data_IF_042731506851
#
_entry.id   IF_042731506851
#
_cell.length_a   1.000
_cell.length_b   1.000
_cell.length_c   1.000
_cell.angle_alpha   90.00
_cell.angle_beta   90.00
_cell.angle_gamma   90.00
#
_symmetry.space_group_name_H-M   'P 1'
#
loop_
_entity.id
_entity.type
_entity.pdbx_description
1 polymer ?
#
# COMPACT_ATOMS: atom_id res chain seq x y z
N UNK A 1 -48.68 3.99 -32.86
CA UNK A 1 -49.13 4.43 -31.72
C UNK A 1 -50.31 3.63 -31.20
N UNK A 2 -50.59 3.33 -29.97
CA UNK A 2 -51.57 1.91 -29.14
C UNK A 2 -51.68 0.86 -28.98
N UNK A 3 -50.45 0.25 -28.43
CA UNK A 3 -51.05 -1.06 -28.18
C UNK A 3 -51.64 -0.97 -26.19
N UNK A 4 -52.34 -1.49 -26.06
CA UNK A 4 -53.47 -1.74 -24.43
C UNK A 4 -53.76 -2.98 -24.61
N UNK A 5 -53.75 -3.62 -23.91
CA UNK A 5 -54.48 -4.63 -23.64
C UNK A 5 -53.95 -5.94 -23.67
N UNK A 6 -53.57 -6.24 -21.83
CA UNK A 6 -54.73 -7.63 -21.07
C UNK A 6 -54.01 -8.71 -21.05
N UNK A 7 -53.97 -8.99 -19.50
CA UNK A 7 -53.43 -10.20 -19.24
C UNK A 7 -54.79 -11.39 -19.03
N UNK A 8 -55.22 -12.36 -19.27
CA UNK A 8 -55.88 -13.61 -19.03
C UNK A 8 -54.82 -14.84 -18.31
N UNK A 9 -54.68 -15.51 -17.25
CA UNK A 9 -54.05 -16.72 -17.08
C UNK A 9 -55.48 -17.83 -17.56
N UNK A 10 -54.62 -19.24 -18.02
CA UNK A 10 -54.95 -20.34 -17.51
C UNK A 10 -54.47 -21.50 -18.09
N UNK A 11 -53.87 -22.82 -16.74
CA UNK A 11 -53.95 -24.31 -16.96
C UNK A 11 -52.93 -24.83 -18.36
N UNK A 12 -51.76 -25.59 -17.83
CA UNK A 12 -51.66 -26.35 -16.84
C UNK A 12 -51.82 -27.75 -18.50
N UNK A 13 -50.83 -28.89 -18.32
CA UNK A 13 -50.64 -30.17 -18.69
C UNK A 13 -50.03 -30.74 -20.08
N UNK A 14 -48.74 -30.81 -19.96
CA UNK A 14 -47.81 -32.03 -20.68
C UNK A 14 -47.98 -32.71 -21.92
N UNK A 15 -47.04 -33.68 -22.06
CA UNK A 15 -46.54 -34.41 -23.03
C UNK A 15 -45.69 -33.96 -24.27
N UNK A 16 -44.41 -33.98 -24.40
CA UNK A 16 -43.72 -34.89 -25.16
C UNK A 16 -43.46 -34.63 -26.42
N UNK A 17 -42.06 -33.71 -26.80
CA UNK A 17 -41.33 -34.07 -27.96
C UNK A 17 -40.05 -34.53 -28.05
N UNK A 18 -39.44 -35.15 -29.00
CA UNK A 18 -38.19 -35.86 -28.91
C UNK A 18 -37.43 -34.49 -29.90
N UNK A 19 -36.18 -34.64 -28.86
CA UNK A 19 -35.52 -34.32 -30.19
C UNK A 19 -34.43 -35.00 -30.79
N UNK A 20 -34.08 -34.87 -31.64
CA UNK A 20 -33.28 -35.28 -32.75
C UNK A 20 -31.73 -34.82 -32.62
N UNK A 21 -30.93 -35.02 -31.78
CA UNK A 21 -29.20 -34.95 -31.90
C UNK A 21 -29.00 -35.04 -33.64
N UNK A 22 -29.05 -33.83 -34.05
CA UNK A 22 -28.07 -33.99 -35.48
C UNK A 22 -26.80 -33.82 -35.28
N UNK A 23 -25.95 -34.56 -35.51
CA UNK A 23 -24.26 -34.57 -35.37
C UNK A 23 -23.80 -34.01 -36.62
N UNK A 24 -23.44 -32.38 -37.16
CA UNK A 24 -22.89 -31.73 -37.93
C UNK A 24 -21.11 -32.98 -38.30
N UNK A 25 -20.82 -33.23 -39.25
CA UNK A 25 -19.59 -34.15 -39.59
C UNK A 25 -19.22 -33.28 -40.71
N UNK A 26 -17.34 -32.92 -39.94
CA UNK A 26 -17.32 -31.83 -41.06
C UNK A 26 -15.88 -32.72 -41.76
N UNK A 27 -15.80 -32.86 -42.97
CA UNK A 27 -14.09 -33.17 -43.01
C UNK A 27 -13.16 -32.77 -42.50
N UNK A 28 -11.80 -33.62 -42.54
CA UNK A 28 -10.49 -33.36 -42.07
C UNK A 28 -10.20 -33.15 -43.50
N UNK A 29 -9.81 -32.07 -44.12
CA UNK A 29 -8.51 -32.13 -45.14
C UNK A 29 -7.55 -32.38 -44.20
N UNK A 30 -6.31 -32.51 -45.08
CA UNK A 30 -4.86 -32.76 -44.77
C UNK A 30 -4.13 -32.11 -45.90
N UNK A 31 -3.75 -30.73 -45.20
CA UNK A 31 -2.94 -30.10 -45.67
C UNK A 31 -1.15 -30.33 -45.25
N UNK A 32 -0.15 -30.40 -46.26
CA UNK A 32 0.94 -31.13 -46.00
C UNK A 32 1.63 -29.84 -46.59
N UNK A 33 2.41 -28.75 -45.35
CA UNK A 33 2.64 -27.67 -45.32
C UNK A 33 4.52 -27.93 -44.77
N UNK A 34 5.23 -27.97 -46.65
CA UNK A 34 6.64 -28.15 -46.43
C UNK A 34 7.28 -26.86 -45.48
N UNK A 35 7.87 -27.25 -44.58
CA UNK A 35 9.27 -26.48 -43.85
C UNK A 35 10.13 -25.42 -44.54
N UNK A 36 9.80 -24.17 -43.89
CA UNK A 36 10.73 -23.01 -44.15
C UNK A 36 11.38 -22.90 -42.99
N UNK A 37 13.03 -23.04 -42.67
CA UNK A 37 13.59 -22.79 -41.38
C UNK A 37 13.81 -21.18 -41.46
N UNK A 38 13.15 -20.61 -40.65
CA UNK A 38 13.28 -19.48 -40.37
C UNK A 38 14.32 -19.44 -38.79
N UNK A 39 15.52 -19.02 -39.04
CA UNK A 39 16.06 -18.47 -37.93
C UNK A 39 15.56 -17.63 -37.05
N UNK A 40 15.44 -17.89 -35.74
CA UNK A 40 15.21 -16.85 -34.63
C UNK A 40 15.97 -16.29 -34.09
N UNK A 41 15.97 -14.79 -34.89
CA UNK A 41 16.69 -14.37 -33.61
C UNK A 41 16.24 -14.23 -32.61
N UNK A 42 17.00 -14.36 -31.62
CA UNK A 42 17.02 -14.42 -30.00
C UNK A 42 16.02 -12.62 -29.55
N UNK A 43 15.18 -12.36 -29.87
CA UNK A 43 14.62 -11.38 -29.04
C UNK A 43 15.05 -11.41 -27.82
N UNK A 44 15.71 -11.12 -26.79
CA UNK A 44 16.13 -10.76 -25.56
C UNK A 44 14.74 -10.19 -25.10
N UNK A 45 13.80 -10.86 -25.24
CA UNK A 45 11.95 -10.49 -24.12
C UNK A 45 12.69 -9.73 -22.61
N UNK A 46 13.05 -9.15 -22.42
CA UNK A 46 13.57 -8.72 -21.25
C UNK A 46 11.73 -8.99 -20.44
N UNK A 47 12.64 -9.84 -19.18
CA UNK A 47 11.29 -10.36 -18.09
C UNK A 47 10.97 -9.36 -17.92
N UNK A 48 9.23 -9.38 -17.39
CA UNK A 48 8.65 -8.56 -16.55
C UNK A 48 9.10 -7.80 -15.15
N UNK A 49 9.62 -6.93 -15.30
CA UNK A 49 9.72 -6.70 -13.91
C UNK A 49 8.80 -7.03 -12.97
N UNK A 50 9.39 -7.64 -12.09
CA UNK A 50 8.85 -8.39 -10.80
C UNK A 50 9.22 -7.32 -9.41
N UNK A 51 7.76 -6.59 -9.12
CA UNK A 51 8.26 -5.58 -8.18
C UNK A 51 9.29 -5.40 -7.63
N UNK A 52 10.50 -4.66 -8.06
CA UNK A 52 11.54 -4.33 -7.62
C UNK A 52 12.39 -4.47 -6.70
N UNK A 53 13.10 -5.39 -6.35
CA UNK A 53 14.02 -4.86 -4.98
C UNK A 53 14.76 -3.89 -5.07
N UNK A 54 14.78 -3.56 -3.57
CA UNK A 54 14.76 -1.64 -3.35
C UNK A 54 16.67 -1.68 -3.71
N UNK A 55 17.28 -2.43 -3.93
CA UNK A 55 18.70 -2.58 -3.79
C UNK A 55 19.16 -3.05 -5.59
N UNK A 56 19.88 -2.27 -6.09
CA UNK A 56 20.61 -1.98 -7.07
C UNK A 56 20.71 -3.24 -7.78
N UNK A 57 21.38 -4.15 -6.65
CA UNK A 57 22.28 -5.41 -6.87
C UNK A 57 21.26 -6.93 -6.53
N UNK A 58 19.82 -5.95 -6.55
CA UNK A 58 19.28 -7.42 -6.59
C UNK A 58 19.00 -8.02 -4.61
N UNK A 59 19.74 -7.60 -3.99
CA UNK A 59 19.99 -8.02 -2.40
C UNK A 59 19.07 -7.36 -1.64
N UNK A 60 18.53 -7.48 -0.42
CA UNK A 60 17.82 -6.57 0.57
C UNK A 60 19.02 -7.10 1.96
N UNK A 61 19.98 -6.87 2.17
CA UNK A 61 20.89 -7.20 3.23
C UNK A 61 19.84 -6.33 4.34
N UNK A 62 18.97 -5.49 4.55
CA UNK A 62 18.16 -5.10 5.62
C UNK A 62 16.86 -4.46 5.57
N UNK A 63 15.48 -5.14 6.05
CA UNK A 63 14.53 -4.47 5.71
C UNK A 63 14.03 -3.58 6.68
N UNK A 64 13.63 -2.48 6.29
CA UNK A 64 12.75 -1.53 7.55
C UNK A 64 10.78 -1.16 7.39
N UNK A 65 10.23 -0.85 8.31
CA UNK A 65 9.31 -0.20 7.91
C UNK A 65 8.88 1.04 6.78
N UNK A 66 7.73 0.82 6.22
CA UNK A 66 7.37 1.46 5.08
C UNK A 66 7.97 1.43 3.94
N UNK A 67 8.62 -0.10 3.71
CA UNK A 67 9.55 -0.60 2.71
C UNK A 67 10.93 -0.20 2.14
N UNK A 68 11.67 1.25 3.49
CA UNK A 68 13.06 1.02 3.32
C UNK A 68 14.01 0.28 3.45
N UNK A 69 15.01 -0.37 2.70
CA UNK A 69 15.47 -1.27 2.74
C UNK A 69 17.04 -0.59 3.17
N UNK A 70 17.97 -1.27 3.91
CA UNK A 70 19.02 -1.06 3.64
C UNK A 70 19.76 -1.77 2.93
N UNK A 71 20.77 -1.06 2.17
CA UNK A 71 21.47 -1.69 0.81
C UNK A 71 22.98 -1.29 1.00
N UNK A 72 23.27 -2.31 1.15
CA UNK A 72 24.82 -2.79 1.92
C UNK A 72 26.36 -2.23 0.82
N UNK A 73 26.96 -1.80 0.70
CA UNK A 73 27.48 -1.46 -0.67
C UNK A 73 29.36 -0.26 0.00
N UNK A 74 29.71 0.17 -0.33
CA UNK A 74 31.02 0.66 -0.46
C UNK A 74 30.76 2.04 -1.56
N UNK A 75 29.94 2.80 -1.73
CA UNK A 75 30.22 4.26 -2.57
C UNK A 75 30.10 5.31 -1.85
N UNK A 76 30.96 6.41 -2.66
CA UNK A 76 30.69 7.72 -1.55
C UNK A 76 29.37 8.40 -1.26
N UNK A 77 29.57 9.27 -0.89
CA UNK A 77 27.73 10.20 -0.33
C UNK A 77 27.51 10.29 -1.91
N UNK A 78 28.22 11.05 -2.98
CA UNK A 78 27.98 11.45 -4.32
C UNK A 78 27.84 10.35 -5.50
N UNK A 79 27.90 9.17 -4.97
CA UNK A 79 27.35 7.58 -6.04
C UNK A 79 26.42 7.16 -5.24
N UNK A 80 25.55 7.69 -3.51
CA UNK A 80 24.82 6.96 -3.00
C UNK A 80 23.41 6.61 -3.68
N UNK A 81 23.05 6.78 -4.41
CA UNK A 81 22.17 6.37 -5.45
C UNK A 81 21.87 5.45 -6.08
N UNK A 82 23.18 5.28 -6.59
CA UNK A 82 24.03 3.88 -7.45
C UNK A 82 23.56 2.75 -6.51
N UNK A 83 22.81 2.99 -5.51
CA UNK A 83 23.03 1.50 -4.79
C UNK A 83 21.47 0.94 -4.81
N UNK A 84 20.65 2.50 -5.12
CA UNK A 84 19.23 2.24 -5.13
C UNK A 84 18.00 1.44 -6.46
N UNK A 85 17.84 0.61 -6.48
CA UNK A 85 17.16 0.18 -7.47
C UNK A 85 16.39 1.21 -8.59
N UNK A 86 16.06 0.44 -9.78
CA UNK A 86 14.68 1.59 -10.58
C UNK A 86 13.62 1.64 -9.33
N UNK A 87 12.60 2.69 -9.38
CA UNK A 87 11.70 3.09 -8.53
C UNK A 87 12.30 3.21 -6.98
N UNK A 88 13.50 3.55 -6.68
CA UNK A 88 14.14 3.61 -5.06
C UNK A 88 14.89 4.91 -5.09
N UNK A 89 14.70 5.56 -4.30
CA UNK A 89 15.72 6.94 -4.24
C UNK A 89 16.40 6.62 -2.57
N UNK A 90 17.22 7.07 -2.33
CA UNK A 90 18.32 7.59 -0.66
C UNK A 90 17.10 7.95 0.04
N UNK A 91 16.91 7.57 0.92
CA UNK A 91 16.04 7.61 2.36
C UNK A 91 16.65 9.16 2.88
N UNK A 92 15.78 10.11 3.30
CA UNK A 92 16.50 11.25 4.09
C UNK A 92 16.84 10.75 5.50
N UNK A 93 17.38 11.18 6.35
CA UNK A 93 17.37 11.07 7.58
C UNK A 93 16.50 11.24 8.59
N UNK A 94 14.98 12.06 7.82
CA UNK A 94 13.90 12.34 8.68
C UNK A 94 13.03 10.98 8.15
N UNK A 95 13.23 10.55 6.91
CA UNK A 95 12.83 8.91 6.40
C UNK A 95 13.07 8.17 7.56
N UNK A 96 14.55 7.87 8.04
CA UNK A 96 15.46 6.96 8.72
C UNK A 96 14.46 7.57 9.79
N UNK A 97 14.91 8.20 11.08
CA UNK A 97 13.80 9.04 12.34
C UNK A 97 12.29 7.76 12.04
N UNK A 98 11.67 8.47 10.99
CA UNK A 98 10.36 7.78 11.32
C UNK A 98 10.57 6.06 10.87
N UNK A 99 10.86 5.68 9.94
CA UNK A 99 11.24 3.94 9.60
C UNK A 99 11.43 3.06 10.15
N UNK A 100 13.06 3.60 10.69
CA UNK A 100 13.84 2.41 11.40
C UNK A 100 13.26 2.43 12.98
N UNK A 101 12.22 2.72 13.61
CA UNK A 101 11.15 1.97 14.22
C UNK A 101 11.77 1.44 15.55
N UNK A 102 13.41 2.27 15.62
CA UNK A 102 14.03 1.67 17.00
C UNK A 102 15.20 0.15 16.70
N UNK A 103 14.88 -0.23 15.06
CA UNK A 103 15.83 -1.43 14.90
C UNK A 103 17.35 -0.76 14.53
N UNK A 104 18.01 -1.34 15.24
CA UNK A 104 19.38 -1.02 14.92
C UNK A 104 19.98 -1.56 13.03
N UNK A 105 20.80 -0.42 12.60
CA UNK A 105 21.18 -1.01 11.13
C UNK A 105 22.72 -1.72 11.37
N UNK A 106 22.32 -2.78 10.34
CA UNK A 106 23.16 -3.96 10.24
C UNK A 106 24.49 -3.14 9.46
N UNK A 107 24.52 -2.60 8.63
CA UNK A 107 25.62 -1.84 7.97
C UNK A 107 25.48 -0.35 8.35
N UNK A 108 26.63 0.42 7.87
CA UNK A 108 26.86 1.53 7.64
C UNK A 108 26.34 2.33 6.29
N UNK A 109 24.97 3.11 6.48
CA UNK A 109 24.37 3.70 4.79
C UNK A 109 24.57 5.26 5.04
N UNK A 110 24.56 5.73 3.97
CA UNK A 110 23.94 6.75 3.67
C UNK A 110 22.79 7.39 3.64
N UNK A 111 22.61 8.81 4.12
CA UNK A 111 20.98 9.69 4.32
C UNK A 111 21.35 10.14 2.82
N UNK A 112 20.09 10.88 2.34
CA UNK A 112 20.10 11.60 1.16
C UNK A 112 20.83 13.07 1.82
N UNK A 113 20.57 13.48 3.08
CA UNK A 113 20.97 14.88 3.45
C UNK A 113 22.86 15.32 3.72
N UNK A 114 22.70 16.57 3.16
CA UNK A 114 24.10 16.65 3.83
C UNK A 114 23.98 16.95 5.61
N UNK A 115 24.21 15.94 6.41
CA UNK A 115 24.10 16.43 7.76
C UNK A 115 24.95 16.92 8.47
N UNK A 116 24.88 17.94 9.56
CA UNK A 116 25.33 18.32 10.24
C UNK A 116 25.87 17.44 11.62
N UNK A 117 26.59 18.30 12.46
CA UNK A 117 26.84 17.60 13.79
C UNK A 117 26.84 18.84 14.66
N UNK A 118 26.63 18.37 16.18
CA UNK A 118 26.77 18.95 17.49
C UNK A 118 26.81 18.14 18.51
N UNK A 119 28.09 18.78 19.06
CA UNK A 119 28.08 17.89 20.79
C UNK A 119 29.40 16.31 20.38
N UNK A 120 29.29 15.80 20.88
CA UNK A 120 30.15 14.61 20.83
C UNK A 120 30.06 13.19 21.00
N UNK A 121 30.62 13.02 20.37
CA UNK A 121 30.26 10.79 20.10
C UNK A 121 29.32 10.70 20.82
N UNK A 122 28.08 9.93 20.66
CA UNK A 122 27.18 9.40 21.76
C UNK A 122 26.58 10.06 22.95
N UNK A 123 26.87 11.54 22.87
CA UNK A 123 25.82 12.56 23.04
C UNK A 123 26.03 13.68 22.17
N UNK A 124 25.78 13.08 21.01
CA UNK A 124 25.77 14.39 19.80
C UNK A 124 24.50 14.73 18.91
N UNK A 125 23.81 15.09 18.19
CA UNK A 125 23.01 15.43 17.08
C UNK A 125 22.97 15.74 15.80
N UNK A 126 22.45 15.42 15.12
CA UNK A 126 22.47 15.76 13.58
C UNK A 126 21.85 17.07 12.97
N UNK A 127 21.52 17.74 12.47
CA UNK A 127 20.90 19.15 11.68
C UNK A 127 21.55 19.20 10.48
N UNK A 128 20.09 19.50 9.44
CA UNK A 128 19.71 19.63 8.41
C UNK A 128 20.64 21.26 8.23
N UNK A 129 20.94 22.17 8.99
CA UNK A 129 20.90 23.27 8.92
C UNK A 129 22.33 24.00 9.87
N UNK A 130 22.16 23.60 11.28
CA UNK A 130 22.73 23.74 12.42
C UNK A 130 23.42 23.16 12.80
N UNK A 131 24.48 23.60 13.02
CA UNK A 131 26.22 22.83 13.98
C UNK A 131 27.18 22.91 12.70
N UNK A 132 28.34 21.82 13.13
CA UNK A 132 29.79 21.95 12.26
C UNK A 132 29.37 21.06 11.23
N UNK A 133 29.38 21.55 9.92
CA UNK A 133 29.32 20.68 8.64
C UNK A 133 31.02 19.68 8.87
N UNK A 134 30.51 18.65 8.07
CA UNK A 134 31.80 17.74 8.05
C UNK A 134 32.54 18.27 6.63
N UNK A 135 33.85 17.27 6.18
CA UNK A 135 34.44 17.40 5.16
C UNK A 135 33.56 17.16 4.40
N UNK A 136 33.82 17.72 2.58
CA UNK A 136 33.17 17.78 1.76
C UNK A 136 32.80 16.29 1.31
N UNK A 137 31.96 15.53 0.86
CA UNK A 137 30.90 14.10 0.61
C UNK A 137 31.59 13.56 1.66
N UNK A 138 31.68 13.86 2.60
CA UNK A 138 31.66 13.27 4.43
C UNK A 138 30.35 13.39 5.54
N UNK A 139 29.13 13.62 4.91
CA UNK A 139 28.29 13.92 6.02
C UNK A 139 28.04 13.33 6.96
N UNK A 140 27.04 12.94 7.88
CA UNK A 140 27.08 12.02 8.97
C UNK A 140 25.83 11.43 8.07
N UNK A 141 25.99 10.22 8.59
CA UNK A 141 25.12 9.04 8.15
C UNK A 141 24.55 8.43 9.43
N UNK A 142 23.58 7.23 8.84
CA UNK A 142 23.07 6.32 9.79
C UNK A 142 24.59 5.20 10.26
N UNK A 143 24.71 5.24 11.25
CA UNK A 143 26.02 4.17 11.98
C UNK A 143 25.66 2.99 12.32
N UNK A 144 26.10 1.80 12.41
CA UNK A 144 25.84 0.40 12.90
C UNK A 144 26.31 0.98 14.63
N UNK A 145 25.41 -0.13 15.22
CA UNK A 145 26.20 0.35 17.09
C UNK A 145 27.28 0.15 17.17
N UNK A 146 28.19 -1.06 16.70
CA UNK A 146 29.60 -0.80 16.30
C UNK A 146 30.69 0.30 15.73
N UNK A 147 29.98 1.11 14.67
CA UNK A 147 30.63 1.60 14.07
C UNK A 147 31.10 1.72 13.05
N UNK A 148 31.32 0.28 12.48
CA UNK A 148 32.29 -0.45 11.39
C UNK A 148 30.85 -1.54 10.78
N UNK A 149 31.39 -1.94 10.20
CA UNK A 149 30.62 -2.99 9.18
C UNK A 149 31.22 -3.72 8.45
N UNK A 150 30.28 -4.68 7.47
CA UNK A 150 30.79 -5.93 7.04
C UNK A 150 32.20 -5.66 5.91
N UNK A 151 31.14 -4.17 5.11
CA UNK A 151 32.03 -4.04 3.48
C UNK A 151 33.11 -2.84 4.41
N UNK A 152 33.52 -2.54 5.91
CA UNK A 152 34.54 -1.98 6.62
C UNK A 152 34.48 -0.64 5.84
N UNK A 153 33.18 -0.30 5.77
CA UNK A 153 32.81 1.42 6.46
C UNK A 153 32.73 1.42 7.88
N UNK A 154 33.57 2.71 8.24
CA UNK A 154 33.59 3.16 9.35
C UNK A 154 33.16 4.32 9.86
N UNK A 155 32.28 4.60 11.08
CA UNK A 155 31.86 6.01 11.55
C UNK A 155 32.82 5.82 12.81
N UNK A 156 33.49 7.04 12.81
CA UNK A 156 34.53 7.07 13.98
C UNK A 156 33.78 8.25 14.79
N UNK A 157 32.15 8.43 14.53
CA UNK A 157 31.12 8.73 15.92
C UNK A 157 30.16 8.14 15.32
N UNK A 158 29.56 7.92 16.37
CA UNK A 158 27.94 7.27 16.71
C UNK A 158 27.42 7.77 17.88
N UNK A 159 25.88 7.18 17.52
CA UNK A 159 25.06 7.23 18.83
C UNK A 159 24.39 8.96 19.10
N UNK A 160 24.35 9.51 17.92
CA UNK A 160 23.61 10.25 17.85
C UNK A 160 22.44 10.96 17.16
N UNK A 161 21.63 11.48 17.82
CA UNK A 161 19.72 11.86 17.62
C UNK A 161 19.69 12.77 16.77
N UNK A 162 18.46 13.05 15.77
CA UNK A 162 17.89 13.36 14.89
C UNK A 162 17.21 15.08 15.36
N UNK A 163 18.27 16.44 15.17
CA UNK A 163 18.08 17.69 15.56
C UNK A 163 17.76 17.83 17.37
N UNK A 164 18.08 16.57 17.78
CA UNK A 164 18.25 16.41 19.72
C UNK A 164 19.12 15.30 19.65
N UNK A 165 19.63 15.62 21.20
CA UNK A 165 20.82 14.43 21.13
C UNK A 165 20.28 13.08 21.67
N UNK A 166 19.26 12.96 21.99
CA UNK A 166 18.42 11.76 22.75
C UNK A 166 16.88 12.27 21.43
N UNK A 167 16.71 10.77 21.86
CA UNK A 167 17.01 9.39 21.56
C UNK A 167 17.82 9.49 20.78
N UNK A 168 18.67 8.40 21.02
CA UNK A 168 19.79 7.75 19.85
C UNK A 168 19.13 7.34 18.91
N UNK A 169 19.77 7.37 17.64
CA UNK A 169 19.11 7.48 16.23
C UNK A 169 20.06 6.90 15.12
N UNK A 170 21.44 6.59 15.63
CA UNK A 170 22.03 5.93 15.19
C UNK A 170 23.01 6.73 14.17
N UNK A 171 22.40 8.17 14.11
CA UNK A 171 23.42 9.11 13.15
C UNK A 171 24.86 8.93 14.01
N UNK A 172 25.73 9.61 12.75
CA UNK A 172 27.05 9.15 13.28
C UNK A 172 28.27 9.98 12.17
N UNK A 173 29.23 8.98 11.78
CA UNK A 173 30.02 9.66 10.83
C UNK A 173 31.00 10.98 11.24
N UNK A 174 30.85 11.67 9.97
CA UNK A 174 31.85 12.95 9.88
C UNK A 174 33.43 13.54 9.53
N UNK A 175 34.22 11.97 9.54
CA UNK A 175 35.22 11.67 8.88
C UNK A 175 36.35 10.47 8.66
N UNK A 176 37.32 10.07 7.94
CA UNK A 176 37.88 9.34 8.07
C UNK A 176 37.35 7.66 7.32
N UNK A 177 36.20 7.96 6.92
CA UNK A 177 35.79 7.02 5.77
C UNK A 177 34.36 7.57 4.67
N UNK A 178 34.97 7.78 3.33
CA UNK A 178 34.00 8.26 2.47
C UNK A 178 32.99 7.48 1.65
N UNK A 179 33.33 6.51 2.12
CA UNK A 179 32.09 5.05 1.51
C UNK A 179 30.81 4.54 2.78
N UNK A 180 30.21 4.00 2.49
CA UNK A 180 28.81 3.46 3.32
C UNK A 180 28.16 2.78 2.15
N UNK A 181 27.03 1.92 2.64
CA UNK A 181 25.82 1.52 1.55
C UNK A 181 24.83 2.38 1.74
N UNK A 182 23.61 2.43 1.13
CA UNK A 182 23.02 3.56 1.43
C UNK A 182 21.59 3.01 1.53
N UNK A 183 20.71 4.05 2.08
CA UNK A 183 19.23 3.51 2.69
C UNK A 183 18.22 3.62 1.27
N UNK A 184 17.38 3.02 0.96
CA UNK A 184 16.34 3.15 0.15
C UNK A 184 15.18 3.27 0.29
N UNK A 185 14.30 3.83 0.08
CA UNK A 185 12.92 3.85 0.19
C UNK A 185 12.16 3.76 -1.09
N UNK A 186 11.08 3.43 -1.48
CA UNK A 186 10.62 3.46 -2.79
C UNK A 186 9.77 4.75 -3.00
N UNK A 187 9.85 5.34 -4.26
CA UNK A 187 9.63 6.40 -5.21
C UNK A 187 8.24 6.33 -4.95
N UNK A 188 7.17 7.25 -4.56
CA UNK A 188 6.11 7.41 -4.46
C UNK A 188 5.61 7.66 -5.96
N UNK A 189 6.34 7.78 -6.87
CA UNK A 189 5.95 8.94 -8.38
C UNK A 189 6.73 7.91 -9.35
N UNK A 190 6.48 7.34 -10.45
CA UNK A 190 6.75 6.56 -11.21
C UNK A 190 7.82 8.04 -12.34
N UNK A 191 8.14 8.56 -12.40
CA UNK A 191 8.97 9.54 -12.88
C UNK A 191 10.02 9.61 -11.61
N UNK A 192 9.77 9.62 -10.59
CA UNK A 192 10.75 9.42 -9.64
C UNK A 192 11.27 10.86 -8.80
N UNK A 193 10.54 11.90 -8.79
CA UNK A 193 10.72 12.86 -8.39
C UNK A 193 9.34 13.37 -7.17
N UNK A 194 9.26 13.12 -6.12
CA UNK A 194 8.01 13.50 -5.03
C UNK A 194 7.94 15.01 -4.98
N UNK A 195 7.40 15.66 -5.01
CA UNK A 195 6.53 17.23 -5.35
C UNK A 195 5.72 17.62 -4.20
N UNK A 196 5.36 16.55 -3.52
CA UNK A 196 4.94 16.62 -2.24
C UNK A 196 5.14 15.49 -1.55
N UNK A 197 4.94 15.61 -0.46
CA UNK A 197 4.86 14.44 1.13
C UNK A 197 3.85 14.64 1.56
N UNK A 198 2.78 13.71 2.27
CA UNK A 198 2.34 14.16 2.88
C UNK A 198 2.05 12.99 4.09
N UNK A 199 1.36 12.46 5.14
CA UNK A 199 1.41 11.57 6.28
C UNK A 199 1.48 10.44 5.96
N UNK A 200 1.81 9.61 6.46
CA UNK A 200 1.57 8.00 6.30
C UNK A 200 2.12 7.67 4.79
N UNK A 201 2.95 8.24 3.71
CA UNK A 201 3.82 8.02 2.87
C UNK A 201 3.03 8.06 1.65
N UNK A 202 1.55 8.45 2.08
CA UNK A 202 0.52 9.57 0.92
C UNK A 202 2.35 10.66 0.05
N UNK A 203 2.23 10.66 -1.24
CA UNK A 203 2.91 11.67 -2.03
C UNK A 203 1.91 12.13 -3.29
N UNK A 204 1.73 12.94 -3.15
CA UNK A 204 1.80 13.86 -4.39
C UNK A 204 2.79 14.00 -5.61
N UNK A 205 2.71 13.17 -6.78
CA UNK A 205 3.24 13.15 -8.22
C UNK A 205 2.80 14.00 -9.12
N UNK A 206 3.38 14.85 -8.97
CA UNK A 206 2.64 16.38 -9.92
C UNK A 206 2.52 15.33 -11.73
N UNK A 207 2.65 16.15 -12.68
CA UNK A 207 2.29 16.10 -14.08
C UNK A 207 0.69 16.89 -14.67
N UNK A 208 0.63 16.21 -15.66
CA UNK A 208 -0.12 16.79 -16.55
C UNK A 208 -0.74 15.85 -17.57
N UNK A 209 -1.49 14.49 -16.82
CA UNK A 209 -2.03 13.76 -17.40
C UNK A 209 -3.62 13.59 -17.30
N UNK A 210 -4.51 13.05 -18.17
CA UNK A 210 -5.40 13.05 -18.16
C UNK A 210 -5.74 11.83 -17.15
N UNK A 211 -7.50 12.22 -16.41
CA UNK A 211 -7.97 11.44 -15.79
C UNK A 211 -7.39 9.37 -15.23
N UNK A 212 -7.90 9.13 -17.38
CA UNK A 212 -7.67 8.17 -17.49
C UNK A 212 -5.92 7.13 -17.25
N UNK A 213 -5.32 8.48 -17.44
CA UNK A 213 -3.50 8.24 -17.42
C UNK A 213 -3.02 8.73 -15.76
N UNK A 214 -3.93 8.66 -14.95
CA UNK A 214 -3.34 9.32 -13.38
C UNK A 214 -2.54 7.98 -12.87
N UNK A 215 -2.91 6.94 -13.05
CA UNK A 215 -2.19 5.72 -12.63
C UNK A 215 -0.72 5.33 -12.83
N UNK A 216 -0.35 5.92 -14.31
CA UNK A 216 1.11 6.02 -14.65
C UNK A 216 2.01 6.64 -13.84
N UNK A 217 1.15 7.66 -13.38
CA UNK A 217 2.62 8.39 -12.03
C UNK A 217 2.29 7.84 -10.98
N UNK A 218 1.98 7.05 -10.42
CA UNK A 218 2.40 6.09 -9.45
C UNK A 218 3.32 5.40 -10.00
N UNK A 219 4.41 5.11 -8.76
CA UNK A 219 5.50 4.49 -9.29
C UNK A 219 4.79 2.68 -9.00
N UNK A 220 5.23 1.48 -9.39
CA UNK A 220 5.62 0.38 -8.50
C UNK A 220 5.59 -0.04 -7.71
N UNK A 221 4.34 -0.73 -6.82
CA UNK A 221 4.27 -0.82 -5.11
C UNK A 221 3.19 0.56 -4.94
N UNK A 222 3.08 1.68 -5.76
CA UNK A 222 1.88 2.46 -5.26
C UNK A 222 0.89 2.51 -6.33
N UNK A 223 -0.28 3.02 -6.05
CA UNK A 223 -1.21 3.24 -6.47
C UNK A 223 -2.26 4.68 -6.41
N UNK A 224 -2.75 5.06 -6.94
CA UNK A 224 -3.23 6.24 -7.17
C UNK A 224 -4.24 6.37 -5.59
N UNK A 225 -4.31 7.62 -4.67
CA UNK A 225 -5.42 7.81 -3.72
C UNK A 225 -6.57 7.92 -4.31
N UNK A 226 -7.42 6.93 -3.22
CA UNK A 226 -9.10 7.44 -2.93
C UNK A 226 -9.17 9.34 -2.78
N UNK A 227 -9.97 9.41 -2.31
CA UNK A 227 -10.93 10.69 -1.94
C UNK A 227 -10.73 10.70 -0.40
N UNK A 228 -11.22 9.62 0.17
CA UNK A 228 -10.87 9.44 1.21
C UNK A 228 -10.14 9.06 1.81
N UNK A 229 -8.74 8.44 1.57
CA UNK A 229 -7.34 9.07 1.81
C UNK A 229 -6.93 9.93 1.80
N UNK A 230 -7.03 10.39 0.76
CA UNK A 230 -6.84 12.13 0.87
C UNK A 230 -7.24 12.40 2.55
N UNK A 231 -8.64 12.27 2.52
CA UNK A 231 -8.79 12.97 3.61
C UNK A 231 -8.66 12.51 4.84
N UNK A 232 -8.03 11.38 4.90
CA UNK A 232 -7.37 10.87 6.45
C UNK A 232 -6.04 11.07 5.84
N UNK A 233 -5.20 11.11 5.23
CA UNK A 233 -3.59 11.58 4.90
C UNK A 233 -3.41 12.67 4.93
N UNK A 234 -4.10 13.59 4.27
CA UNK A 234 -3.28 15.05 3.74
C UNK A 234 -3.23 15.98 5.19
N UNK A 235 -3.82 15.28 6.37
CA UNK A 235 -3.56 16.31 7.69
C UNK A 235 -4.53 18.04 7.33
N UNK A 236 -3.10 18.52 8.15
CA UNK A 236 -3.14 19.97 7.82
C UNK A 236 -2.31 20.28 6.52
N UNK A 237 -1.80 19.39 5.43
CA UNK A 237 -0.95 19.97 4.40
C UNK A 237 -1.77 20.55 3.27
N UNK A 238 -1.74 21.55 2.92
CA UNK A 238 -2.38 22.36 2.05
C UNK A 238 -1.63 21.68 0.59
N UNK A 239 -2.68 21.09 -0.62
CA UNK A 239 -1.58 20.94 -1.61
C UNK A 239 -0.91 21.93 -2.53
N UNK A 240 0.07 21.55 -2.92
CA UNK A 240 0.68 22.97 -4.07
C UNK A 240 0.76 22.30 -5.31
N UNK A 241 0.06 21.44 -6.13
CA UNK A 241 -0.37 20.86 -7.18
C UNK A 241 -1.76 20.16 -7.29
N UNK A 242 -2.21 20.66 -8.19
CA UNK A 242 -3.43 19.90 -8.99
C UNK A 242 -3.51 18.50 -8.72
N UNK A 243 -4.34 17.52 -8.28
CA UNK A 243 -4.42 15.91 -7.83
C UNK A 243 -5.31 15.10 -8.42
N UNK A 244 -5.23 14.14 -8.95
CA UNK A 244 -5.91 13.28 -9.29
C UNK A 244 -6.36 12.26 -8.42
N UNK A 245 -7.20 12.09 -7.10
CA UNK A 245 -7.85 10.84 -6.87
C UNK A 245 -8.15 9.73 -7.78
N UNK A 246 -8.54 8.67 -7.33
CA UNK A 246 -8.98 7.27 -8.20
C UNK A 246 -10.76 7.27 -7.93
N UNK A 247 -11.00 8.16 -7.77
CA UNK A 247 -12.64 8.22 -7.37
C UNK A 247 -12.81 9.17 -8.78
N UNK A 248 -14.38 8.37 -9.37
CA UNK A 248 -14.94 9.31 -9.88
C UNK A 248 -15.77 10.38 -9.12
N UNK A 249 -15.06 11.31 -8.86
CA UNK A 249 -15.94 12.01 -7.71
C UNK A 249 -17.10 13.16 -8.33
N UNK A 250 -17.84 13.06 -8.06
CA UNK A 250 -19.53 13.94 -8.07
C UNK A 250 -19.17 15.08 -7.01
N UNK A 251 -19.93 16.50 -7.80
CA UNK A 251 -19.84 17.40 -6.78
C UNK A 251 -21.78 17.89 -6.53
N UNK A 252 -22.06 18.53 -5.29
CA UNK A 252 -22.90 19.06 -5.24
C UNK A 252 -22.93 20.43 -4.44
N UNK A 253 -23.59 21.41 -5.03
CA UNK A 253 -23.78 23.00 -4.54
C UNK A 253 -23.05 23.98 -5.41
N UNK A 254 -22.45 24.68 -4.46
CA UNK A 254 -21.41 25.78 -5.51
C UNK A 254 -20.22 26.14 -5.35
N UNK A 255 -19.66 26.93 -6.25
CA UNK A 255 -18.23 27.24 -5.76
C UNK A 255 -17.85 27.78 -4.28
N UNK A 256 -17.14 27.21 -3.47
CA UNK A 256 -16.62 27.63 -1.93
C UNK A 256 -17.92 27.48 -1.46
N UNK A 257 -18.75 26.23 -1.41
CA UNK A 257 -19.56 25.97 -0.80
C UNK A 257 -20.48 24.50 -1.63
N UNK A 258 -19.50 23.90 -1.44
CA UNK A 258 -19.34 22.78 -2.51
C UNK A 258 -19.06 21.49 -1.85
N UNK A 259 -19.49 20.06 -1.70
CA UNK A 259 -18.71 19.06 -1.50
C UNK A 259 -18.86 17.92 -2.29
N UNK A 260 -17.86 17.13 -2.41
CA UNK A 260 -17.38 16.26 -3.25
C UNK A 260 -18.28 14.69 -2.70
N UNK A 261 -18.54 13.84 -3.66
CA UNK A 261 -19.04 12.29 -2.92
C UNK A 261 -18.65 11.84 -4.72
N UNK A 262 -18.31 10.37 -4.14
CA UNK A 262 -18.35 9.35 -5.15
C UNK A 262 -19.47 8.82 -5.91
N UNK A 263 -20.54 8.94 -5.00
CA UNK A 263 -22.07 8.40 -4.84
C UNK A 263 -23.68 9.65 -5.08
N UNK A 264 -23.07 10.21 -4.49
CA UNK A 264 -24.06 11.98 -4.82
C UNK A 264 -23.28 13.28 -5.23
N UNK A 265 -24.68 13.60 -5.74
CA UNK A 265 -24.62 14.80 -6.34
C UNK A 265 -24.16 14.59 -8.40
N UNK A 266 -24.16 15.85 -8.76
CA UNK A 266 -24.40 15.61 -10.30
C UNK A 266 -23.05 15.16 -10.74
N UNK A 267 -22.62 14.91 -11.39
CA UNK A 267 -21.28 13.92 -12.36
C UNK A 267 -20.82 15.77 -13.43
N UNK A 268 -19.54 15.14 -13.14
CA UNK A 268 -18.81 16.37 -14.03
C UNK A 268 -18.59 15.33 -15.62
N UNK A 269 -18.35 16.20 -16.21
CA UNK A 269 -17.83 16.24 -18.03
C UNK A 269 -17.21 14.97 -17.81
N UNK A 270 -17.03 14.11 -18.71
CA UNK A 270 -16.25 12.50 -18.69
C UNK A 270 -15.49 12.60 -18.54
N UNK A 271 -14.48 12.10 -17.90
CA UNK A 271 -12.51 12.20 -17.93
C UNK A 271 -12.50 13.55 -17.08
N UNK A 272 -13.11 14.42 -16.17
CA UNK A 272 -12.77 15.49 -15.59
C UNK A 272 -13.59 15.35 -14.09
N UNK A 273 -13.61 14.54 -13.36
CA UNK A 273 -13.99 14.62 -11.94
C UNK A 273 -13.40 15.58 -11.28
N UNK A 274 -14.26 15.80 -10.20
CA UNK A 274 -13.68 16.51 -8.97
C UNK A 274 -12.38 15.68 -8.46
N UNK A 275 -11.54 16.86 -8.45
CA UNK A 275 -9.98 16.69 -7.89
C UNK A 275 -9.70 17.07 -6.55
N UNK A 276 -8.29 16.64 -6.06
CA UNK A 276 -7.98 17.66 -5.30
C UNK A 276 -7.33 18.93 -5.74
N UNK A 277 -7.05 19.92 -5.24
CA UNK A 277 -6.82 21.40 -6.00
C UNK A 277 -5.95 22.16 -5.17
N UNK A 278 -4.77 22.64 -5.89
CA UNK A 278 -4.12 23.84 -4.80
C UNK A 278 -5.14 24.95 -4.98
N UNK A 279 -4.71 24.98 -3.60
CA UNK A 279 -5.68 26.37 -2.68
C UNK A 279 -6.17 27.84 -4.13
N UNK A 280 -5.47 27.77 -4.81
CA UNK A 280 -5.74 29.05 -6.06
C UNK A 280 -5.11 28.82 -7.20
N UNK A 281 -5.50 28.96 -8.65
CA UNK A 281 -4.63 29.22 -9.53
C UNK A 281 -4.10 28.49 -10.47
N UNK A 282 -3.33 27.92 -10.91
CA UNK A 282 -2.28 27.05 -11.84
C UNK A 282 -1.22 26.60 -11.10
N UNK A 283 -1.14 25.50 -11.24
CA UNK A 283 0.25 24.94 -10.82
C UNK A 283 1.32 24.88 -11.45
N UNK A 284 2.64 24.20 -11.13
CA UNK A 284 3.92 24.90 -11.79
C UNK A 284 3.53 23.77 -13.02
N UNK A 285 2.67 22.84 -13.52
CA UNK A 285 2.59 21.86 -14.67
C UNK A 285 1.41 22.66 -16.07
N UNK A 286 0.97 23.78 -15.35
CA UNK A 286 -0.41 24.50 -16.07
C UNK A 286 -1.91 23.62 -15.80
N UNK A 287 -1.66 23.04 -15.30
CA UNK A 287 -3.07 22.47 -14.79
C UNK A 287 -3.98 23.57 -13.82
N UNK A 288 -5.18 23.39 -13.69
CA UNK A 288 -6.02 24.80 -13.10
C UNK A 288 -6.94 24.14 -12.67
N UNK A 289 -7.33 24.25 -11.51
CA UNK A 289 -8.91 24.04 -11.07
C UNK A 289 -10.24 25.19 -11.20
N UNK A 290 -10.89 25.32 -12.12
CA UNK A 290 -12.03 26.35 -11.74
C UNK A 290 -12.89 26.39 -10.50
N UNK A 291 -13.20 25.41 -9.82
CA UNK A 291 -13.37 25.34 -8.64
C UNK A 291 -12.59 24.91 -7.38
N UNK A 292 -13.04 25.45 -6.47
CA UNK A 292 -12.13 25.34 -5.29
C UNK A 292 -12.68 24.98 -3.91
N UNK A 293 -12.03 24.43 -2.53
CA UNK A 293 -12.00 24.64 -1.73
C UNK A 293 -13.83 24.15 -1.16
N UNK A 294 -13.99 23.13 -2.26
CA UNK A 294 -15.43 22.14 -1.81
C UNK A 294 -14.76 20.79 -0.25
N UNK A 295 -15.40 20.70 0.40
CA UNK A 295 -15.02 19.21 1.16
C UNK A 295 -15.92 17.64 0.76
N UNK A 296 -15.63 17.28 1.63
CA UNK A 296 -15.94 15.90 1.29
C UNK A 296 -17.15 15.23 2.11
N UNK A 297 -18.39 14.43 1.31
CA UNK A 297 -19.43 14.07 2.30
C UNK A 297 -20.56 14.71 2.73
N UNK A 298 -20.71 15.73 2.81
CA UNK A 298 -21.42 16.48 3.51
C UNK A 298 -21.69 18.09 3.52
N UNK A 299 -22.73 19.15 3.78
CA UNK A 299 -22.39 20.32 4.15
C UNK A 299 -22.57 20.93 5.37
N UNK A 300 -22.70 21.96 5.96
CA UNK A 300 -21.16 22.26 5.33
C UNK A 300 -19.81 21.55 5.76
N UNK A 301 -18.93 20.94 5.07
CA UNK A 301 -17.86 20.41 5.14
C UNK A 301 -16.44 21.50 5.37
N UNK A 302 -15.75 21.04 6.49
CA UNK A 302 -14.51 21.92 6.07
C UNK A 302 -13.83 21.83 4.98
N UNK A 303 -13.26 22.70 4.27
CA UNK A 303 -12.37 22.70 3.00
C UNK A 303 -11.32 21.45 2.74
N UNK A 304 -11.42 20.53 1.99
CA UNK A 304 -10.97 19.58 1.79
C UNK A 304 -10.11 19.54 0.37
N UNK A 305 -10.06 20.83 0.41
CA UNK A 305 -9.07 21.47 -1.37
C UNK A 305 -9.86 20.59 -2.41
N UNK A 306 -10.83 19.89 -2.45
CA UNK A 306 -11.77 19.24 -3.32
C UNK A 306 -11.99 20.39 -4.60
N UNK A 307 -12.33 20.43 -5.34
CA UNK A 307 -12.53 21.05 -7.16
C UNK A 307 -12.27 20.87 -7.98
N UNK A 308 -12.31 21.28 -9.40
CA UNK A 308 -12.60 20.88 -10.37
C UNK A 308 -13.97 21.16 -11.58
N UNK A 309 -13.75 19.92 -12.02
CA UNK A 309 -15.25 19.42 -13.18
C UNK A 309 -15.18 20.10 -14.46
N UNK A 310 -14.82 21.30 -14.33
CA UNK A 310 -14.78 22.24 -15.85
C UNK A 310 -13.38 22.84 -15.96
N UNK A 311 -13.41 22.40 -17.60
CA UNK A 311 -12.06 23.35 -17.56
C UNK A 311 -10.75 22.78 -18.00
N UNK A 312 -9.27 22.70 -17.47
CA UNK A 312 -8.26 21.95 -17.95
C UNK A 312 -8.45 20.36 -17.23
N UNK A 313 -8.20 19.44 -18.38
CA UNK A 313 -8.51 18.16 -17.88
C UNK A 313 -7.39 17.28 -17.79
N UNK A 314 -6.38 17.96 -16.98
CA UNK A 314 -5.06 17.33 -16.72
C UNK A 314 -5.11 17.65 -15.39
N UNK A 315 -3.95 17.09 -14.86
CA UNK A 315 -3.59 17.05 -13.19
C UNK A 315 -2.53 15.90 -12.65
N UNK A 316 -1.85 15.74 -11.99
CA UNK A 316 -0.71 15.37 -11.07
C UNK A 316 -1.79 13.85 -10.52
N UNK A 317 -0.95 12.83 -10.35
CA UNK A 317 -2.00 11.89 -9.25
C UNK A 317 -1.58 12.35 -7.89
N UNK A 318 -2.20 12.08 -6.62
CA UNK A 318 -1.60 11.05 -4.70
C UNK A 318 -1.33 9.49 -5.64
N UNK A 319 -0.07 9.60 -5.19
CA UNK A 319 0.17 8.06 -5.42
C UNK A 319 0.18 7.49 -3.41
N UNK A 320 -0.59 6.42 -3.23
CA UNK A 320 -0.04 5.81 -1.68
C UNK A 320 0.42 4.69 -1.80
N UNK A 321 1.54 4.49 -0.65
CA UNK A 321 1.73 3.02 -1.23
C UNK A 321 0.66 1.55 -1.14
N UNK A 322 1.04 0.92 -2.07
CA UNK A 322 -0.05 -0.04 -2.25
C UNK A 322 -0.12 -1.08 -1.29
N UNK A 323 0.97 -1.02 0.06
CA UNK A 323 1.34 -1.76 0.74
C UNK A 323 0.45 -1.98 2.54
N UNK A 324 -0.60 -2.84 2.66
CA UNK A 324 -1.23 -2.63 3.53
C UNK A 324 -0.37 -3.41 5.40
N UNK A 325 0.60 -3.44 4.98
CA UNK A 325 1.76 -4.31 6.08
C UNK A 325 2.94 -3.73 6.97
N UNK A 326 2.48 -3.73 8.16
CA UNK A 326 4.15 -3.02 8.66
C UNK A 326 5.04 -2.89 8.63
N UNK A 327 5.75 -4.71 7.97
CA UNK A 327 6.88 -4.88 7.75
C UNK A 327 6.99 -4.47 5.95
N UNK A 328 5.82 -4.33 5.68
CA UNK A 328 6.19 -3.55 4.01
C UNK A 328 5.99 -5.21 3.06
N UNK A 329 6.02 -5.95 3.64
CA UNK A 329 5.53 -7.26 2.81
C UNK A 329 3.92 -7.48 2.41
N UNK A 330 3.20 -7.26 1.15
CA UNK A 330 2.26 -8.17 1.49
C UNK A 330 2.09 -9.92 1.16
N UNK A 331 1.49 -10.25 1.92
CA UNK A 331 1.39 -11.77 1.93
C UNK A 331 -0.01 -12.02 1.04
N UNK A 332 -0.87 -10.91 1.18
CA UNK A 332 -2.01 -11.76 0.00
C UNK A 332 -2.90 -10.22 0.11
N UNK A 333 -2.76 -10.13 -1.20
CA UNK A 333 -3.37 -8.96 -1.87
C UNK A 333 -4.99 -9.86 -2.07
N UNK A 334 -5.93 -8.96 -1.05
CA UNK A 334 -7.33 -10.02 -1.57
C UNK A 334 -8.33 -8.62 -2.35
N UNK A 335 -8.27 -7.40 -1.97
CA UNK A 335 -8.80 -6.22 -2.56
C UNK A 335 -7.54 -5.26 -2.76
N UNK A 336 -8.51 -4.14 -3.61
CA UNK A 336 -7.48 -2.90 -3.48
C UNK A 336 -7.15 -2.22 -1.94
N UNK A 337 -7.79 -2.51 -1.24
CA UNK A 337 -8.15 -2.07 0.26
C UNK A 337 -7.76 -2.88 1.30
N UNK A 338 -8.05 -4.40 1.06
CA UNK A 338 -7.51 -5.14 1.88
C UNK A 338 -6.81 -6.20 1.62
N UNK A 339 -5.82 -6.62 2.37
CA UNK A 339 -4.29 -6.96 2.43
C UNK A 339 -4.16 -8.14 3.91
N UNK A 340 -3.62 -9.49 3.39
CA UNK A 340 -3.39 -10.22 4.55
C UNK A 340 -1.77 -10.11 4.56
N UNK A 341 -1.72 -9.55 5.95
CA UNK A 341 -0.09 -9.32 6.43
C UNK A 341 0.23 -10.84 7.07
N UNK A 342 0.90 -11.54 7.26
CA UNK A 342 1.77 -12.41 7.67
C UNK A 342 2.12 -12.15 8.76
N UNK A 343 2.06 -13.00 9.87
CA UNK A 343 3.09 -12.72 11.43
C UNK A 343 2.66 -13.70 12.26
N UNK A 344 3.40 -13.44 13.46
CA UNK A 344 3.15 -14.31 14.78
C UNK A 344 2.76 -13.24 15.93
N UNK A 345 1.31 -12.43 15.85
CA UNK A 345 1.13 -11.79 16.88
C UNK A 345 -0.10 -12.19 17.26
N UNK A 346 -0.40 -11.88 18.82
CA UNK A 346 -1.19 -11.43 19.80
C UNK A 346 -2.52 -11.03 19.34
N UNK A 347 -3.62 -11.34 19.25
CA UNK A 347 -4.68 -10.65 18.86
C UNK A 347 -4.47 -9.23 19.56
N UNK A 348 -4.76 -8.82 20.88
CA UNK A 348 -4.47 -6.97 20.97
C UNK A 348 -3.45 -6.40 20.25
N UNK A 349 -2.41 -7.02 19.89
CA UNK A 349 -1.21 -6.75 18.97
C UNK A 349 -1.46 -6.96 17.61
N UNK A 350 -2.39 -7.21 16.72
CA UNK A 350 -2.75 -7.47 15.59
C UNK A 350 -2.44 -5.90 14.44
N UNK A 351 -3.14 -5.07 15.31
CA UNK A 351 -2.75 -3.77 14.58
C UNK A 351 -1.37 -3.53 14.36
N UNK A 352 -0.13 -4.05 15.09
CA UNK A 352 1.54 -3.70 14.83
C UNK A 352 1.20 -4.61 13.08
N UNK A 353 0.82 -5.03 13.07
CA UNK A 353 1.55 -5.34 11.40
C UNK A 353 0.48 -5.02 10.17
N UNK A 354 -0.36 -3.62 10.97
CA UNK A 354 -1.10 -3.28 9.90
C UNK A 354 -0.21 -1.93 9.08
N UNK A 355 0.31 -1.53 8.06
CA UNK A 355 1.47 -0.01 7.97
C UNK A 355 0.54 0.95 8.45
N UNK A 356 1.04 2.00 8.73
CA UNK A 356 0.12 3.29 8.92
C UNK A 356 -0.30 3.63 8.17
N UNK A 357 -2.02 3.80 8.52
CA UNK A 357 -3.13 4.19 7.79
C UNK A 357 -4.03 3.21 7.61
N UNK A 358 -3.55 1.79 7.67
CA UNK A 358 -4.39 0.55 7.85
C UNK A 358 -4.14 0.05 9.00
N UNK A 359 -5.57 -0.67 9.41
CA UNK A 359 -6.12 -1.12 10.26
C UNK A 359 -6.43 -2.15 10.28
N UNK A 360 -6.14 -3.37 11.64
CA UNK A 360 -7.05 -4.38 11.64
C UNK A 360 -8.42 -4.47 10.88
N UNK A 361 -8.92 -5.09 9.93
CA UNK A 361 -10.35 -5.28 9.09
C UNK A 361 -11.41 -5.98 9.79
N UNK A 362 -12.29 -5.79 9.96
CA UNK A 362 -13.36 -6.31 10.70
C UNK A 362 -13.83 -8.12 9.48
N UNK A 363 -14.39 -8.43 10.10
CA UNK A 363 -14.91 -9.81 9.98
C UNK A 363 -16.34 -9.45 8.60
N UNK A 364 -16.71 -8.57 9.08
CA UNK A 364 -17.58 -8.50 7.73
C UNK A 364 -17.47 -7.85 6.54
N UNK A 365 -16.07 -6.93 6.64
CA UNK A 365 -15.76 -6.78 5.47
C UNK A 365 -14.62 -7.67 5.14
N UNK A 366 -14.37 -8.39 5.47
CA UNK A 366 -13.51 -9.86 4.64
C UNK A 366 -14.85 -10.63 3.94
N UNK A 367 -15.90 -10.99 4.29
CA UNK A 367 -17.74 -11.70 4.23
C UNK A 367 -17.81 -10.64 2.80
N UNK A 368 -17.63 -9.30 3.04
CA UNK A 368 -17.98 -8.39 1.75
C UNK A 368 -16.93 -8.28 0.27
N UNK A 369 -15.85 -8.63 1.00
CA UNK A 369 -14.81 -8.51 0.56
C UNK A 369 -13.65 -9.42 -0.27
N UNK A 370 -13.65 -10.21 0.27
CA UNK A 370 -13.18 -11.58 -0.12
C UNK A 370 -13.21 -12.41 -1.60
N UNK A 371 -14.79 -12.91 -2.06
CA UNK A 371 -14.90 -13.13 -3.08
C UNK A 371 -14.71 -14.69 -2.55
N UNK A 372 -13.81 -15.28 -3.69
CA UNK A 372 -13.34 -16.74 -4.01
C UNK A 372 -12.35 -16.89 -3.45
N UNK A 373 -11.39 -16.04 -2.70
CA UNK A 373 -10.08 -16.01 -2.33
C UNK A 373 -9.60 -16.60 -0.64
N UNK A 374 -9.65 -18.05 -0.67
CA UNK A 374 -9.20 -18.65 0.54
C UNK A 374 -7.68 -17.66 1.13
N UNK A 375 -7.91 -17.25 2.43
CA UNK A 375 -6.47 -17.17 3.13
C UNK A 375 -5.19 -18.11 2.81
N UNK A 376 -4.07 -17.25 2.34
CA UNK A 376 -2.94 -18.34 2.52
C UNK A 376 -2.48 -18.26 3.56
N UNK A 377 -2.62 -17.50 5.02
CA UNK A 377 -2.05 -17.38 6.48
C UNK A 377 -3.11 -17.31 7.22
N UNK A 378 -3.00 -17.30 8.28
CA UNK A 378 -4.23 -17.51 9.47
C UNK A 378 -3.92 -16.04 9.78
N UNK A 379 -5.56 -15.14 9.66
CA UNK A 379 -5.63 -13.55 10.14
C UNK A 379 -6.31 -13.51 11.23
N UNK A 380 -6.15 -12.91 12.23
CA UNK A 380 -6.61 -11.88 12.99
C UNK A 380 -7.69 -10.63 11.99
N UNK A 381 -9.01 -10.69 12.62
CA UNK A 381 -9.86 -9.53 11.96
C UNK A 381 -9.70 -8.70 13.48
N UNK A 382 -10.23 -7.51 13.55
CA UNK A 382 -10.75 -6.59 14.65
C UNK A 382 -11.30 -6.64 15.57
N UNK A 383 -12.50 -7.76 15.00
CA UNK A 383 -13.62 -8.05 15.76
C UNK A 383 -12.94 -9.35 16.85
N UNK A 384 -13.93 -8.88 18.31
CA UNK A 384 -14.07 -10.53 19.60
C UNK A 384 -15.00 -11.29 18.92
N UNK A 385 -14.34 -11.82 17.89
CA UNK A 385 -15.21 -13.09 17.11
C UNK A 385 -15.76 -14.53 18.12
N UNK A 386 -16.75 -14.83 18.41
CA UNK A 386 -17.46 -15.68 19.41
C UNK A 386 -17.69 -16.82 18.71
N UNK A 387 -17.36 -18.32 18.76
CA UNK A 387 -18.41 -19.39 18.07
C UNK A 387 -19.79 -19.81 18.08
N UNK A 388 -20.42 -20.32 17.22
CA UNK A 388 -21.99 -21.23 17.33
C UNK A 388 -21.24 -22.61 16.90
N UNK A 389 -21.74 -23.77 17.35
CA UNK A 389 -21.97 -24.75 16.68
C UNK A 389 -20.92 -25.74 17.41
N UNK A 390 -20.51 -26.37 16.71
CA UNK A 390 -19.90 -27.83 17.45
C UNK A 390 -18.26 -28.53 16.72
N UNK A 391 -18.28 -27.96 15.62
CA UNK A 391 -16.75 -28.20 15.42
C UNK A 391 -16.54 -27.61 13.35
N UNK A 392 -15.71 -27.93 13.18
CA UNK A 392 -15.27 -27.23 11.74
C UNK A 392 -16.05 -27.80 10.98
N UNK A 393 -16.78 -26.95 9.87
CA UNK A 393 -17.41 -27.14 8.80
C UNK A 393 -19.02 -26.99 9.48
N UNK A 394 -19.32 -27.17 10.67
CA UNK A 394 -20.12 -26.90 11.24
C UNK A 394 -20.44 -26.18 12.35
N UNK A 395 -19.79 -24.87 12.01
CA UNK A 395 -19.82 -23.55 13.23
C UNK A 395 -20.08 -22.57 12.15
N UNK A 396 -20.36 -21.55 12.96
CA UNK A 396 -20.33 -19.90 12.51
C UNK A 396 -19.97 -18.86 13.62
N UNK A 397 -19.21 -17.52 12.50
CA UNK A 397 -18.39 -16.78 14.15
C UNK A 397 -19.84 -15.77 13.98
N UNK A 398 -19.49 -15.24 15.42
CA UNK A 398 -20.75 -13.51 15.51
C UNK A 398 -19.91 -12.87 16.70
N UNK A 399 -20.01 -11.48 16.34
CA UNK A 399 -19.49 -10.37 17.07
C UNK A 399 -20.79 -10.56 18.32
N UNK A 400 -21.86 -10.90 18.68
CA UNK A 400 -23.01 -10.71 18.73
C UNK A 400 -23.43 -12.21 19.93
N UNK A 401 -23.25 -13.08 19.38
CA UNK A 401 -23.85 -14.47 19.60
C UNK A 401 -23.05 -15.44 19.86
N UNK A 402 -23.22 -16.42 20.91
CA UNK A 402 -22.34 -17.94 20.82
C UNK A 402 -21.67 -17.48 21.55
N UNK A 403 -20.55 -18.58 22.15
CA UNK A 403 -19.64 -18.75 23.08
C UNK A 403 -18.52 -17.38 23.33
N UNK A 404 -18.23 -17.01 24.25
CA UNK A 404 -16.59 -16.34 23.29
C UNK A 404 -15.35 -17.95 23.66
N UNK A 405 -14.41 -17.49 23.12
CA UNK A 405 -13.00 -18.18 23.48
C UNK A 405 -12.09 -18.12 24.68
N UNK A 406 -11.17 -18.53 24.21
CA UNK A 406 -10.39 -17.81 25.99
C UNK A 406 -9.93 -16.26 25.48
N UNK A 407 -9.50 -16.12 26.69
CA UNK A 407 -8.78 -14.32 26.45
C UNK A 407 -7.88 -14.16 25.27
N UNK A 408 -8.12 -13.16 24.76
CA UNK A 408 -7.39 -13.17 23.71
C UNK A 408 -6.98 -14.27 22.27
N UNK A 409 -7.60 -14.75 22.33
CA UNK A 409 -7.98 -15.87 21.34
C UNK A 409 -9.26 -16.17 20.19
N UNK A 410 -9.92 -15.11 20.16
CA UNK A 410 -11.24 -14.87 19.79
C UNK A 410 -11.03 -16.26 17.99
N UNK A 411 -12.05 -16.34 17.67
CA UNK A 411 -12.12 -17.19 16.10
C UNK A 411 -11.58 -15.96 15.06
N UNK A 412 -11.18 -16.43 13.62
CA UNK A 412 -10.52 -15.84 12.90
C UNK A 412 -10.21 -16.31 11.83
N UNK A 413 -9.20 -15.80 11.09
CA UNK A 413 -9.63 -16.60 9.42
C UNK A 413 -8.43 -17.81 9.52
N UNK A 414 -9.10 -18.42 8.70
CA UNK A 414 -8.30 -19.75 8.81
C UNK A 414 -7.87 -20.35 7.47
N UNK A 415 -6.65 -20.80 7.15
CA UNK A 415 -6.30 -21.06 5.86
C UNK A 415 -6.97 -22.45 5.93
N UNK A 416 -7.30 -22.91 4.57
CA UNK A 416 -8.26 -24.20 4.34
C UNK A 416 -7.85 -25.37 5.10
N UNK A 417 -6.51 -25.02 5.65
CA UNK A 417 -5.38 -26.68 6.42
C UNK A 417 -5.74 -26.49 8.06
N UNK A 418 -6.12 -25.07 8.39
CA UNK A 418 -5.84 -25.18 9.58
C UNK A 418 -4.62 -24.12 10.00
N UNK A 419 -3.68 -24.80 9.17
CA UNK A 419 -2.11 -24.38 9.34
C UNK A 419 -1.28 -23.49 8.25
N UNK A 420 -1.00 -22.65 9.03
CA UNK A 420 -0.06 -21.72 7.82
C UNK A 420 1.37 -22.39 8.09
N UNK A 421 1.89 -21.48 7.40
CA UNK A 421 3.85 -21.22 7.08
C UNK A 421 4.50 -20.87 8.31
N UNK A 422 3.83 -19.96 9.18
CA UNK A 422 4.49 -19.13 10.16
C UNK A 422 4.02 -20.33 11.82
N UNK A 423 3.26 -21.53 11.62
CA UNK A 423 3.12 -22.12 12.33
C UNK A 423 1.83 -21.90 13.44
N UNK A 424 1.15 -20.99 12.60
CA UNK A 424 -0.20 -20.45 13.23
C UNK A 424 -1.19 -21.65 13.31
N UNK A 425 -2.13 -21.97 14.12
CA UNK A 425 -3.14 -22.81 13.89
C UNK A 425 -4.28 -22.47 14.43
N UNK A 426 -5.57 -23.56 13.32
CA UNK A 426 -6.67 -23.32 13.82
C UNK A 426 -7.53 -24.53 14.57
N UNK A 427 -7.80 -25.20 15.47
CA UNK A 427 -8.48 -26.15 15.99
C UNK A 427 -9.79 -26.34 15.09
N UNK A 428 -10.34 -25.35 15.04
CA UNK A 428 -11.73 -25.64 14.17
C UNK A 428 -11.03 -24.76 12.97
N UNK A 429 -11.78 -25.46 11.59
CA UNK A 429 -11.61 -24.84 10.37
C UNK A 429 -13.55 -25.11 9.30
N UNK A 430 -13.39 -23.67 8.35
CA UNK A 430 -14.61 -23.78 7.49
C UNK A 430 -15.88 -23.13 8.16
N UNK A 431 -15.93 -22.08 9.06
CA UNK A 431 -16.70 -21.72 9.89
C UNK A 431 -17.10 -20.69 8.44
N UNK A 432 -18.66 -20.43 8.73
CA UNK A 432 -19.14 -19.17 8.38
C UNK A 432 -19.52 -18.17 9.26
N UNK A 433 -20.05 -16.84 8.54
CA UNK A 433 -19.96 -15.25 9.56
C UNK A 433 -21.85 -15.24 9.38
N UNK A 434 -21.85 -15.51 11.00
CA UNK A 434 -23.34 -15.54 11.50
C UNK A 434 -24.28 -17.17 10.80
N UNK A 435 -24.09 -17.53 10.55
CA UNK A 435 -24.51 -18.94 9.75
C UNK A 435 -23.50 -19.74 9.40
N UNK A 436 -23.97 -21.02 9.18
CA UNK A 436 -23.12 -22.25 9.22
C UNK A 436 -22.51 -22.46 7.76
N UNK A 437 -23.30 -22.01 7.40
CA UNK A 437 -22.91 -21.74 5.22
C UNK A 437 -23.43 -20.55 5.28
N UNK A 438 -22.68 -19.89 3.86
CA UNK A 438 -21.70 -20.48 3.30
C UNK A 438 -20.15 -20.45 4.03
N UNK A 439 -19.05 -21.35 4.13
CA UNK A 439 -17.67 -21.17 4.25
C UNK A 439 -17.23 -20.09 3.81
N UNK A 440 -16.77 -19.10 5.47
CA UNK A 440 -16.07 -17.67 5.01
C UNK A 440 -14.71 -18.30 5.76
N UNK A 441 -14.25 -19.46 5.75
CA UNK A 441 -12.55 -19.19 6.15
C UNK A 441 -12.63 -18.90 7.68
N UNK A 442 -13.77 -18.77 8.82
CA UNK A 442 -13.37 -18.33 9.86
C UNK A 442 -13.17 -19.86 10.45
N UNK A 443 -12.64 -19.56 11.73
CA UNK A 443 -12.28 -20.68 12.78
C UNK A 443 -11.08 -20.61 13.57
N UNK A 444 -10.98 -21.01 14.82
CA UNK A 444 -10.05 -21.30 16.05
C UNK A 444 -10.69 -21.64 16.99
N UNK A 445 -10.50 -20.70 18.13
CA UNK A 445 -11.41 -20.62 19.77
C UNK A 445 -9.98 -21.52 20.77
N UNK A 446 -8.85 -22.77 20.54
CA UNK A 446 -8.46 -23.69 20.94
C UNK A 446 -7.21 -24.01 20.57
N UNK A 447 -6.04 -23.42 21.19
CA UNK A 447 -4.61 -23.95 20.78
C UNK A 447 -3.85 -22.42 20.19
N UNK A 448 -2.76 -22.05 19.51
CA UNK A 448 -2.15 -20.81 18.44
C UNK A 448 -2.61 -19.72 19.16
N UNK A 449 -2.24 -18.76 19.81
CA UNK A 449 -2.55 -17.01 20.09
C UNK A 449 -1.61 -16.48 19.09
N UNK A 450 -1.42 -17.17 18.22
CA UNK A 450 -0.64 -16.08 17.25
C UNK A 450 -1.53 -15.86 16.14
N UNK A 451 -1.44 -15.24 15.04
CA UNK A 451 -2.02 -15.21 13.68
C UNK A 451 -1.32 -13.85 12.63
N UNK A 452 -1.32 -13.68 12.00
CA UNK A 452 -0.51 -12.44 11.15
C UNK A 452 -2.46 -11.39 11.29
N UNK A 453 -2.45 -10.73 10.32
CA UNK A 453 -3.58 -9.52 10.73
C UNK A 453 -4.26 -9.14 9.18
N UNK A 454 -5.42 -9.52 9.32
CA UNK A 454 -6.23 -9.22 8.07
C UNK A 454 -6.30 -7.56 7.84
N UNK A 455 -5.68 -6.80 7.45
CA UNK A 455 -5.25 -5.14 7.47
C UNK A 455 -6.18 -4.63 6.29
N UNK A 456 -6.54 -3.60 6.81
CA UNK A 456 -7.50 -2.79 5.76
C UNK A 456 -7.55 -0.79 6.07
N UNK A 457 -7.19 -0.65 4.30
CA UNK A 457 -7.06 0.65 4.61
C UNK A 457 -8.50 1.25 5.37
#
# INVERSE_FOLDING_TARGET
MKCVGFRVFVKGLALGSLLWMTACNVPIEAEEETGEFVSQEESSLESPLVPGVPCADGTMEQIFSGGMAGCAGKVTWGSRASLCAPGFRPASAREWDTLFLGLAPAHNYWTNDDLRYSGVSGTCSVSYVTGTACPAGQPMRVCTAAGTDAEGNTCNWTGCGLLANTPNRFFGGCAGNTTAGTLCVPRGCADGSVEQTFSNGMVGCAGSTNWAGRAALCAPGYRVATAAEWVGLHGTSVPTHHYWTNDDLKYTGSAAACYVSATVGSACPAGQPMRVCRSTGTDAEGNTCNWVNCGFGALPPPNQYFGGCAGNPTAGALCVPTRGCADGSVEQVLTSNLVGCSGVVTWPNRNQLCAPGWTASTASTWTSQHGLAAPRYNYWTSDNLRYLGTGSSACAVSTTSGTACNANQPMRLCTPAGTDALGNQCNWTHCGYQTNTPDHYFGGCNGNTTAGTLCRL
#
